data_IF_540561707039
#
_entry.id   IF_540561707039
#
_cell.length_a   1.000
_cell.length_b   1.000
_cell.length_c   1.000
_cell.angle_alpha   90.00
_cell.angle_beta   90.00
_cell.angle_gamma   90.00
#
_symmetry.space_group_name_H-M   'P 1'
#
loop_
_entity.id
_entity.type
_entity.pdbx_description
1 polymer ?
#
# COMPACT_ATOMS: atom_id res chain seq x y z
N UNK A 1 -3.65 -16.89 -5.99
CA UNK A 1 -3.32 -15.63 -5.86
C UNK A 1 -4.01 -14.36 -5.58
N UNK A 2 -4.19 -13.80 -4.44
CA UNK A 2 -4.78 -12.89 -3.47
C UNK A 2 -3.76 -11.85 -3.99
N UNK A 3 -4.37 -10.94 -4.73
CA UNK A 3 -3.80 -9.57 -4.75
C UNK A 3 -4.50 -8.54 -4.11
N UNK A 4 -3.38 -7.94 -3.63
CA UNK A 4 -3.43 -6.90 -2.71
C UNK A 4 -2.80 -5.53 -2.74
N UNK A 5 -3.35 -4.66 -2.53
CA UNK A 5 -2.39 -3.17 -2.66
C UNK A 5 -2.46 -2.43 -1.24
N UNK A 6 -1.45 -1.83 -0.98
CA UNK A 6 -1.24 -1.62 0.24
C UNK A 6 -0.15 0.05 0.34
N UNK A 7 -1.34 0.83 0.76
CA UNK A 7 -0.67 2.16 0.28
C UNK A 7 -0.82 2.83 2.03
N UNK A 8 0.72 3.37 2.63
CA UNK A 8 0.47 4.22 3.35
C UNK A 8 1.38 5.53 3.60
N UNK A 9 0.98 6.33 3.88
CA UNK A 9 2.34 7.56 4.38
C UNK A 9 3.01 7.49 5.39
N UNK A 10 4.60 8.72 4.87
CA UNK A 10 5.71 8.12 5.34
C UNK A 10 5.67 8.82 6.84
N UNK A 11 4.76 9.79 7.23
CA UNK A 11 4.49 11.10 8.18
C UNK A 11 3.23 10.54 8.89
N UNK A 12 2.79 9.13 8.56
CA UNK A 12 1.86 8.96 9.32
C UNK A 12 2.16 8.19 10.97
N UNK A 13 1.34 9.14 12.03
CA UNK A 13 1.72 9.07 13.19
C UNK A 13 0.53 7.53 13.84
N UNK A 14 -0.62 7.36 12.75
CA UNK A 14 -1.70 6.21 13.57
C UNK A 14 -0.56 4.91 13.18
N UNK A 15 -0.65 4.56 11.62
CA UNK A 15 0.31 3.63 11.15
C UNK A 15 1.89 3.89 10.63
N UNK A 16 2.06 3.68 11.36
CA UNK A 16 3.83 4.40 11.57
C UNK A 16 4.64 3.91 10.40
N UNK A 17 5.54 4.02 9.86
CA UNK A 17 5.82 3.66 8.91
C UNK A 17 6.84 2.63 9.13
N UNK A 18 7.90 1.98 10.39
CA UNK A 18 8.02 0.65 11.05
C UNK A 18 6.97 -0.61 10.75
N UNK A 19 5.68 -0.09 11.33
CA UNK A 19 4.72 -0.69 11.34
C UNK A 19 4.14 -1.16 9.98
N UNK A 20 4.03 -0.20 9.12
CA UNK A 20 3.65 -0.61 8.13
C UNK A 20 4.66 -1.39 6.81
N UNK A 21 6.22 -1.59 7.30
CA UNK A 21 6.85 -1.86 6.70
C UNK A 21 6.88 -3.66 7.29
N UNK A 22 6.70 -3.57 8.45
CA UNK A 22 6.42 -4.37 9.14
C UNK A 22 5.09 -5.39 8.75
N UNK A 23 3.92 -4.84 8.35
CA UNK A 23 3.05 -5.75 7.75
C UNK A 23 3.62 -6.27 6.46
N UNK A 24 4.12 -5.25 5.40
CA UNK A 24 4.30 -5.58 4.32
C UNK A 24 5.21 -6.90 3.87
N UNK A 25 6.03 -6.58 4.95
CA UNK A 25 7.26 -8.16 4.91
C UNK A 25 6.53 -9.87 5.41
N UNK A 26 5.74 -9.41 6.65
CA UNK A 26 4.70 -10.13 6.77
C UNK A 26 3.51 -10.59 5.83
N UNK A 27 2.94 -9.66 5.03
CA UNK A 27 1.87 -10.30 3.79
C UNK A 27 3.21 -10.82 2.80
N UNK A 28 4.45 -10.19 2.74
CA UNK A 28 5.23 -10.97 1.77
C UNK A 28 5.23 -12.37 1.87
N UNK A 29 5.49 -12.99 2.91
CA UNK A 29 5.75 -14.43 3.00
C UNK A 29 4.41 -15.15 2.74
N UNK A 30 3.20 -14.67 2.39
CA UNK A 30 2.43 -15.43 2.17
C UNK A 30 1.95 -15.37 0.67
N UNK A 31 1.49 -16.21 0.19
CA UNK A 31 0.76 -16.44 -1.64
C UNK A 31 0.05 -14.97 -1.81
N UNK A 32 0.35 -13.86 -1.87
CA UNK A 32 -0.16 -12.85 -2.33
C UNK A 32 0.45 -11.80 -3.46
N UNK A 33 0.08 -11.45 -4.56
CA UNK A 33 1.03 -10.02 -5.04
C UNK A 33 0.74 -9.25 -4.44
N UNK A 34 1.30 -8.71 -3.86
CA UNK A 34 1.37 -7.40 -3.31
C UNK A 34 1.85 -6.14 -4.14
N UNK A 35 1.05 -5.54 -4.02
CA UNK A 35 2.20 -3.64 -4.57
C UNK A 35 1.70 -2.99 -3.81
N UNK A 36 3.31 -2.53 -2.76
CA UNK A 36 3.53 -1.80 -1.98
C UNK A 36 3.61 -0.15 -2.46
N UNK A 37 3.09 1.02 -1.50
CA UNK A 37 3.73 1.97 -2.01
C UNK A 37 3.76 2.87 -0.60
N UNK A 38 5.05 3.86 -0.57
CA UNK A 38 5.01 4.97 0.19
C UNK A 38 4.47 6.25 0.13
N UNK A 39 3.79 6.98 0.74
CA UNK A 39 3.61 8.39 0.17
C UNK A 39 4.22 9.48 0.96
N UNK A 40 4.84 10.71 0.65
CA UNK A 40 4.87 11.84 1.66
C UNK A 40 4.01 12.72 2.15
N UNK A 41 3.09 11.69 2.89
CA UNK A 41 1.72 12.32 3.81
C UNK A 41 1.70 11.75 4.94
N UNK A 42 0.64 12.21 5.93
CA UNK A 42 0.53 11.95 7.12
C UNK A 42 -0.69 10.63 6.95
N UNK A 43 -1.54 10.36 8.02
CA UNK A 43 -2.74 9.60 8.11
C UNK A 43 -3.78 9.78 7.22
N UNK A 44 -3.59 9.78 5.81
CA UNK A 44 -4.46 10.21 4.62
C UNK A 44 -4.22 9.62 3.47
N UNK A 45 -5.38 9.49 2.27
CA UNK A 45 -4.90 9.10 1.14
C UNK A 45 -4.65 10.63 -0.03
N UNK A 46 -3.26 10.35 -0.62
CA UNK A 46 -2.99 11.43 -1.24
C UNK A 46 -3.45 11.38 -3.01
N UNK A 47 -3.73 12.31 -3.50
CA UNK A 47 -3.79 12.54 -5.36
C UNK A 47 -2.88 10.88 -5.89
N UNK A 48 -1.52 11.34 -5.44
CA UNK A 48 -0.87 9.85 -5.70
C UNK A 48 -1.43 8.58 -5.57
N UNK A 49 -1.61 8.63 -4.26
CA UNK A 49 -2.07 7.03 -3.85
C UNK A 49 -3.03 7.01 -4.29
N UNK A 50 -4.51 7.69 -4.67
CA UNK A 50 -5.56 7.21 -5.60
C UNK A 50 -5.45 6.97 -7.10
N UNK A 51 -4.53 7.98 -7.46
CA UNK A 51 -4.37 7.05 -8.90
C UNK A 51 -3.31 5.77 -9.28
N UNK A 52 -2.63 5.90 -8.01
CA UNK A 52 -1.89 4.24 -8.14
C UNK A 52 -2.82 3.55 -7.66
N UNK A 53 -3.66 3.67 -7.31
CA UNK A 53 -4.86 2.68 -6.59
C UNK A 53 -5.40 1.82 -7.70
N UNK A 54 -5.97 3.45 -8.51
CA UNK A 54 -6.59 3.25 -10.05
C UNK A 54 -6.47 2.34 -10.81
N UNK A 55 -5.06 3.08 -10.65
CA UNK A 55 -4.20 1.65 -12.29
C UNK A 55 -3.80 0.29 -11.88
N UNK A 56 -3.21 -0.13 -10.42
CA UNK A 56 -3.82 -1.05 -9.47
C UNK A 56 -5.24 -1.90 -10.30
N UNK A 57 -6.49 -0.84 -9.60
CA UNK A 57 -7.74 -1.78 -10.22
C UNK A 57 -7.87 -2.13 -11.22
N UNK A 58 -7.46 -1.81 -12.07
CA UNK A 58 -8.01 -1.78 -13.81
C UNK A 58 -6.60 -2.88 -14.02
N UNK A 59 -5.34 -2.88 -13.24
CA UNK A 59 -4.64 -3.55 -14.44
C UNK A 59 -5.07 -5.39 -13.43
N UNK A 60 -5.72 -5.84 -12.19
CA UNK A 60 -6.46 -7.01 -11.85
C UNK A 60 -7.47 -7.47 -12.11
N UNK A 61 -8.47 -5.97 -12.34
CA UNK A 61 -9.75 -6.34 -13.11
C UNK A 61 -9.95 -5.97 -14.70
N UNK A 62 -9.02 -5.98 -15.87
CA UNK A 62 -9.30 -5.69 -16.70
C UNK A 62 -7.72 -6.58 -17.24
#
# INVERSE_FOLDING_TARGET
NLNVFMGNGRQDKIITLPLAQKTRDDLSKLEVKLNYKEYDVEHTISNDCLNDLLIWINTVLL
#
